data_IF_322072567846
#
_entry.id   IF_322072567846
#
_cell.length_a   1.000
_cell.length_b   1.000
_cell.length_c   1.000
_cell.angle_alpha   90.00
_cell.angle_beta   90.00
_cell.angle_gamma   90.00
#
_symmetry.space_group_name_H-M   'P 1'
#
loop_
_entity.id
_entity.type
_entity.pdbx_description
1 polymer ?
#
# COMPACT_ATOMS: atom_id res chain seq x y z
N UNK A 1 -11.59 -34.78 67.84
CA UNK A 1 -11.72 -35.61 65.96
C UNK A 1 -11.91 -34.75 65.34
N UNK A 2 -11.57 -33.94 64.85
CA UNK A 2 -10.92 -34.71 63.12
C UNK A 2 -12.06 -34.69 62.10
N UNK A 3 -12.33 -33.81 60.80
CA UNK A 3 -12.69 -34.02 59.62
C UNK A 3 -14.40 -33.61 59.38
N UNK A 4 -14.93 -33.18 58.48
CA UNK A 4 -14.63 -32.35 57.16
C UNK A 4 -15.62 -31.54 56.91
N UNK A 5 -15.20 -30.12 56.19
CA UNK A 5 -14.95 -29.80 55.62
C UNK A 5 -16.75 -29.48 54.34
N UNK A 6 -17.04 -28.99 54.32
CA UNK A 6 -17.65 -28.74 52.89
C UNK A 6 -18.08 -27.20 52.36
N UNK A 7 -16.66 -26.42 52.05
CA UNK A 7 -16.95 -25.16 51.33
C UNK A 7 -16.81 -25.58 50.49
N UNK A 8 -17.81 -24.73 49.51
CA UNK A 8 -18.02 -25.04 48.05
C UNK A 8 -18.87 -23.53 47.84
N UNK A 9 -18.08 -22.43 47.74
CA UNK A 9 -18.40 -21.64 47.51
C UNK A 9 -17.85 -21.38 46.24
N UNK A 10 -18.73 -21.89 45.26
CA UNK A 10 -18.18 -22.22 43.71
C UNK A 10 -17.98 -20.42 42.94
N UNK A 11 -16.63 -19.88 43.14
CA UNK A 11 -16.44 -18.89 42.59
C UNK A 11 -16.39 -19.02 40.76
N UNK A 12 -17.30 -19.09 40.03
CA UNK A 12 -17.31 -18.97 38.72
C UNK A 12 -17.76 -17.53 38.27
N UNK A 13 -16.80 -16.80 38.56
CA UNK A 13 -16.54 -14.91 38.40
C UNK A 13 -15.83 -14.49 38.42
N UNK A 14 -15.12 -14.32 37.09
CA UNK A 14 -13.77 -13.34 36.92
C UNK A 14 -12.40 -14.00 36.89
N UNK A 15 -12.21 -14.78 35.45
CA UNK A 15 -10.62 -14.53 35.30
C UNK A 15 -10.94 -15.15 33.74
N UNK A 16 -10.86 -13.58 33.17
CA UNK A 16 -9.94 -13.76 31.47
C UNK A 16 -10.08 -12.16 31.20
N UNK A 17 -10.13 -11.35 31.75
CA UNK A 17 -9.65 -9.80 31.40
C UNK A 17 -8.40 -9.66 31.74
N UNK A 18 -7.25 -9.98 31.72
CA UNK A 18 -5.89 -9.98 32.34
C UNK A 18 -4.89 -10.19 31.06
N UNK A 19 -5.36 -9.92 29.57
CA UNK A 19 -4.44 -9.98 28.76
C UNK A 19 -4.67 -9.11 27.27
N UNK A 20 -5.00 -7.57 28.04
CA UNK A 20 -4.36 -6.26 27.38
C UNK A 20 -3.46 -5.38 27.57
N UNK A 21 -2.96 -6.20 29.03
CA UNK A 21 -1.78 -4.66 29.20
C UNK A 21 -0.66 -5.25 29.72
N UNK A 22 0.23 -6.00 29.28
CA UNK A 22 1.66 -6.11 29.60
C UNK A 22 2.34 -6.65 28.43
N UNK A 23 2.68 -5.67 27.61
CA UNK A 23 3.87 -5.44 26.55
C UNK A 23 4.25 -4.33 27.04
N UNK A 24 5.09 -4.77 27.75
CA UNK A 24 6.21 -3.69 28.29
C UNK A 24 7.43 -2.86 26.84
N UNK A 25 6.75 -1.72 27.08
CA UNK A 25 7.30 -0.40 26.27
C UNK A 25 9.14 -1.02 26.66
N UNK A 26 9.55 -1.74 25.94
CA UNK A 26 11.11 -1.77 25.24
C UNK A 26 10.94 -1.06 24.46
N UNK A 27 11.53 0.38 24.52
CA UNK A 27 11.84 1.44 23.94
C UNK A 27 13.13 1.13 22.88
N UNK A 28 12.71 0.47 21.63
CA UNK A 28 13.59 0.39 20.56
C UNK A 28 13.45 2.18 20.45
N UNK A 29 14.39 2.83 19.67
CA UNK A 29 14.73 4.14 19.37
C UNK A 29 14.86 3.85 18.07
N UNK A 30 14.59 2.84 17.41
CA UNK A 30 14.19 3.36 15.98
C UNK A 30 13.92 4.70 15.50
N UNK A 31 14.58 5.27 15.15
CA UNK A 31 14.14 6.65 14.40
C UNK A 31 12.77 6.39 13.40
N UNK A 32 11.92 6.41 13.17
CA UNK A 32 10.78 6.26 12.48
C UNK A 32 10.50 7.59 11.68
N UNK A 33 11.71 7.96 11.36
CA UNK A 33 11.98 8.90 10.81
C UNK A 33 12.05 8.39 8.82
N UNK A 34 11.45 8.18 8.33
CA UNK A 34 11.01 8.10 6.87
C UNK A 34 9.46 7.59 6.60
N UNK A 35 8.84 8.35 6.91
CA UNK A 35 7.65 8.70 6.06
C UNK A 35 7.99 9.41 5.34
N UNK A 36 8.46 9.37 4.43
CA UNK A 36 8.22 10.38 2.72
C UNK A 36 6.84 10.34 2.93
N UNK A 37 6.30 11.81 2.96
CA UNK A 37 4.67 12.07 2.71
C UNK A 37 4.32 11.49 1.12
N UNK A 38 3.44 10.62 0.90
CA UNK A 38 3.01 10.33 -0.36
C UNK A 38 2.80 11.47 -1.33
N UNK A 39 4.34 11.73 -2.41
CA UNK A 39 3.90 13.02 -2.78
C UNK A 39 3.27 12.41 -4.24
N UNK A 40 2.00 11.43 -3.95
CA UNK A 40 1.55 10.43 -4.91
C UNK A 40 0.12 11.55 -5.01
N UNK A 41 -0.39 12.32 -3.21
CA UNK A 41 -1.63 12.65 -2.71
C UNK A 41 -1.54 13.91 -3.39
N UNK A 42 -0.29 14.58 -3.88
CA UNK A 42 -0.21 16.27 -3.79
C UNK A 42 -0.63 16.67 -5.55
N UNK A 43 -0.65 15.16 -6.21
CA UNK A 43 -1.09 14.93 -7.81
C UNK A 43 -2.34 15.01 -8.47
N UNK A 44 -2.63 13.64 -7.15
CA UNK A 44 -4.19 13.63 -7.01
C UNK A 44 -5.14 14.75 -6.88
N UNK A 45 -4.59 15.87 -5.98
CA UNK A 45 -6.08 16.61 -5.73
C UNK A 45 -5.63 18.24 -6.89
N UNK A 46 -4.49 18.01 -7.95
CA UNK A 46 -4.66 19.42 -9.06
C UNK A 46 -5.51 19.02 -9.62
N UNK A 47 -6.16 20.29 -10.65
CA UNK A 47 -6.79 20.84 -11.72
C UNK A 47 -5.82 20.19 -12.49
N UNK A 48 -6.76 19.81 -14.05
CA UNK A 48 -6.55 19.14 -15.58
C UNK A 48 -5.40 20.36 -15.94
N UNK A 49 -5.94 21.71 -15.59
CA UNK A 49 -5.14 22.88 -16.17
C UNK A 49 -3.35 22.87 -15.23
N UNK A 50 -3.60 22.93 -14.20
CA UNK A 50 -2.72 22.82 -13.47
C UNK A 50 -1.61 21.72 -13.91
N UNK A 51 -2.17 20.53 -13.93
CA UNK A 51 -1.24 19.31 -14.56
C UNK A 51 -1.04 19.50 -15.47
N UNK A 52 -1.38 20.23 -16.75
CA UNK A 52 -1.16 20.35 -18.17
C UNK A 52 0.07 21.85 -17.66
N UNK A 53 -0.46 22.52 -17.33
CA UNK A 53 0.71 23.58 -17.15
C UNK A 53 1.98 23.18 -16.13
N UNK A 54 2.30 22.49 -15.63
CA UNK A 54 2.99 21.58 -15.06
C UNK A 54 4.04 20.72 -16.06
N UNK A 55 3.40 20.20 -16.67
CA UNK A 55 3.64 19.43 -17.68
C UNK A 55 4.78 20.03 -19.07
N UNK A 56 3.48 21.26 -19.46
CA UNK A 56 4.35 21.87 -20.73
C UNK A 56 5.69 22.73 -19.64
N UNK A 57 5.36 23.17 -18.48
CA UNK A 57 6.52 23.91 -18.05
C UNK A 57 7.86 22.84 -17.90
N UNK A 58 7.90 21.89 -17.70
CA UNK A 58 8.68 20.34 -17.47
C UNK A 58 9.29 20.15 -18.96
N UNK A 59 8.65 20.33 -19.92
CA UNK A 59 9.06 19.41 -21.23
C UNK A 59 9.59 20.89 -21.78
N UNK A 60 9.10 22.16 -21.78
CA UNK A 60 9.59 23.28 -21.86
C UNK A 60 10.99 23.77 -21.75
N UNK A 61 11.35 23.18 -19.92
CA UNK A 61 12.59 23.04 -19.62
C UNK A 61 14.14 22.51 -20.51
N UNK A 62 13.58 21.41 -20.75
CA UNK A 62 14.39 20.35 -21.71
C UNK A 62 14.54 20.54 -23.00
N UNK A 63 13.21 21.50 -23.72
CA UNK A 63 13.15 21.44 -25.16
C UNK A 63 13.37 23.09 -26.00
N UNK A 64 12.99 23.67 -24.74
CA UNK A 64 12.78 24.88 -24.78
C UNK A 64 11.88 25.22 -26.28
N UNK A 65 10.69 25.35 -25.62
CA UNK A 65 9.69 25.80 -27.07
C UNK A 65 9.74 26.95 -27.46
N UNK A 66 9.43 27.43 -28.81
CA UNK A 66 8.43 28.39 -29.16
C UNK A 66 7.46 29.04 -28.55
N UNK A 67 6.77 30.10 -28.33
CA UNK A 67 5.50 30.49 -27.65
C UNK A 67 4.30 30.03 -28.51
N UNK A 68 4.97 29.97 -30.04
CA UNK A 68 3.64 29.12 -30.76
C UNK A 68 3.64 27.67 -30.22
N UNK A 69 4.73 26.53 -30.28
CA UNK A 69 5.01 25.55 -30.08
C UNK A 69 4.47 24.96 -28.09
N UNK A 70 4.56 25.81 -27.69
CA UNK A 70 4.49 25.63 -26.11
C UNK A 70 2.22 25.93 -25.88
N UNK A 71 2.07 26.38 -26.63
CA UNK A 71 0.36 26.99 -26.75
C UNK A 71 -0.36 25.57 -27.19
N UNK A 72 0.31 25.11 -28.41
CA UNK A 72 0.00 23.92 -29.15
C UNK A 72 0.36 22.51 -27.96
N UNK A 73 1.08 22.37 -27.55
CA UNK A 73 2.09 21.70 -26.26
C UNK A 73 0.82 21.63 -25.21
N UNK A 74 0.78 22.88 -24.69
CA UNK A 74 -0.12 22.64 -23.56
C UNK A 74 -1.46 22.17 -24.08
N UNK A 75 -2.35 22.67 -24.63
CA UNK A 75 -3.51 22.43 -25.32
C UNK A 75 -3.82 20.46 -25.02
N UNK A 76 -2.60 19.88 -25.61
CA UNK A 76 -2.36 18.58 -25.95
C UNK A 76 -2.30 18.37 -24.63
N UNK A 77 -1.56 18.79 -23.70
CA UNK A 77 -1.36 17.81 -21.95
C UNK A 77 -2.86 18.62 -21.29
N UNK A 78 -3.48 19.39 -21.79
CA UNK A 78 -4.90 19.71 -21.18
C UNK A 78 -5.78 18.81 -21.56
N UNK A 79 -5.90 18.01 -22.94
CA UNK A 79 -6.73 17.25 -23.26
C UNK A 79 -6.45 15.82 -22.21
N UNK A 80 -5.29 15.90 -22.62
CA UNK A 80 -4.88 13.90 -21.72
C UNK A 80 -4.90 14.44 -20.29
N UNK A 81 -4.70 15.69 -19.56
CA UNK A 81 -4.81 15.76 -18.38
C UNK A 81 -6.72 15.85 -18.25
N UNK A 82 -7.50 15.94 -18.41
CA UNK A 82 -9.09 15.77 -18.37
C UNK A 82 -9.60 14.17 -18.59
N UNK A 83 -8.96 13.76 -19.95
CA UNK A 83 -9.18 12.56 -19.87
C UNK A 83 -8.27 11.63 -18.84
N UNK A 84 -7.56 12.07 -18.11
CA UNK A 84 -6.62 11.06 -17.21
C UNK A 84 -7.59 11.49 -15.63
N UNK A 85 -8.32 12.63 -15.93
CA UNK A 85 -9.39 12.72 -14.57
C UNK A 85 -10.56 12.01 -14.79
N UNK A 86 -11.10 12.04 -15.54
CA UNK A 86 -12.38 11.16 -16.22
C UNK A 86 -11.94 9.73 -15.80
N UNK A 87 -10.96 9.01 -16.18
CA UNK A 87 -10.42 7.70 -16.41
C UNK A 87 -9.99 7.79 -15.18
N UNK A 88 -10.14 8.15 -13.81
CA UNK A 88 -9.48 8.30 -12.66
C UNK A 88 -10.98 8.19 -11.73
N UNK A 89 -11.86 8.95 -12.52
CA UNK A 89 -13.28 9.29 -11.61
C UNK A 89 -13.67 7.45 -11.85
N UNK A 90 -13.35 7.24 -12.94
CA UNK A 90 -14.39 6.11 -13.39
C UNK A 90 -13.82 4.62 -12.52
N UNK A 91 -12.22 4.41 -13.11
CA UNK A 91 -11.54 3.69 -11.99
C UNK A 91 -12.12 3.56 -10.65
N UNK A 92 -12.67 4.69 -9.82
CA UNK A 92 -12.83 4.78 -8.52
C UNK A 92 -14.39 4.35 -8.43
N UNK A 93 -15.36 4.38 -8.99
CA UNK A 93 -16.33 3.83 -9.27
C UNK A 93 -16.21 2.54 -9.61
N UNK A 94 -15.59 2.04 -10.50
CA UNK A 94 -15.46 0.42 -9.96
C UNK A 94 -14.64 0.12 -9.18
N UNK A 95 -13.40 0.01 -8.78
CA UNK A 95 -13.40 0.15 -7.28
C UNK A 95 -14.16 -0.04 -6.14
N UNK A 96 -15.03 1.13 -5.92
CA UNK A 96 -16.12 1.09 -4.78
C UNK A 96 -16.82 -0.02 -5.63
N UNK A 97 -17.27 -0.26 -6.03
CA UNK A 97 -18.98 -1.50 -6.72
C UNK A 97 -17.46 -2.70 -6.48
N UNK A 98 -16.81 -3.21 -6.60
CA UNK A 98 -15.38 -4.40 -5.97
C UNK A 98 -15.56 -4.20 -5.26
N UNK A 99 -15.17 -3.35 -4.31
CA UNK A 99 -15.10 -3.52 -2.74
C UNK A 99 -16.43 -3.96 -1.85
N UNK A 100 -17.65 -3.45 -2.77
CA UNK A 100 -18.92 -4.02 -2.31
C UNK A 100 -19.24 -5.44 -2.85
N UNK A 101 -19.17 -5.60 -4.01
CA UNK A 101 -19.02 -7.08 -4.53
C UNK A 101 -18.05 -8.04 -3.48
N UNK A 102 -17.31 -7.72 -3.19
CA UNK A 102 -16.09 -8.11 -2.27
C UNK A 102 -16.73 -8.48 -0.85
N UNK A 103 -16.91 -7.52 -0.41
CA UNK A 103 -17.72 -7.53 1.42
C UNK A 103 -18.68 -8.43 1.20
N UNK A 104 -19.52 -8.48 0.18
CA UNK A 104 -20.98 -9.35 -0.31
C UNK A 104 -21.03 -11.08 -0.13
N UNK A 105 -20.23 -10.80 -1.25
CA UNK A 105 -19.48 -12.25 -1.33
C UNK A 105 -18.38 -12.53 0.22
N UNK A 106 -17.30 -12.41 0.74
CA UNK A 106 -17.19 -12.44 2.36
C UNK A 106 -18.41 -12.74 3.20
N UNK A 107 -19.51 -11.86 3.16
CA UNK A 107 -20.57 -12.27 4.08
C UNK A 107 -21.46 -13.69 3.74
N UNK A 108 -21.94 -13.64 2.38
CA UNK A 108 -21.98 -14.96 2.04
C UNK A 108 -21.37 -16.03 2.43
N UNK A 109 -20.10 -16.17 2.22
CA UNK A 109 -19.06 -16.80 2.73
C UNK A 109 -19.54 -17.61 3.90
N UNK A 110 -19.21 -16.03 4.59
CA UNK A 110 -19.44 -16.46 6.18
C UNK A 110 -20.61 -17.46 6.41
N UNK A 111 -21.66 -17.27 6.02
CA UNK A 111 -22.98 -17.82 6.17
C UNK A 111 -22.59 -19.06 5.89
N UNK A 112 -21.84 -19.61 5.12
CA UNK A 112 -21.73 -21.15 4.61
C UNK A 112 -20.96 -21.66 5.47
N UNK A 113 -19.76 -21.31 5.77
CA UNK A 113 -19.12 -21.56 6.62
C UNK A 113 -18.97 -22.17 8.11
N UNK A 114 -18.23 -23.46 8.72
CA UNK A 114 -18.34 -23.21 10.41
C UNK A 114 -17.07 -22.64 11.07
N UNK A 115 -17.77 -22.35 12.21
CA UNK A 115 -17.17 -21.35 13.21
C UNK A 115 -15.54 -21.62 12.64
N UNK A 116 -15.52 -22.43 13.00
CA UNK A 116 -13.88 -23.52 12.86
C UNK A 116 -12.98 -23.18 11.55
N UNK A 117 -13.71 -22.89 10.77
CA UNK A 117 -13.28 -22.76 9.44
C UNK A 117 -13.36 -20.91 9.01
N UNK A 118 -14.05 -19.99 9.41
CA UNK A 118 -13.82 -19.12 9.53
C UNK A 118 -12.64 -18.51 10.28
N UNK A 119 -12.16 -19.44 11.57
CA UNK A 119 -11.31 -18.80 11.89
C UNK A 119 -10.01 -19.48 10.88
N UNK A 120 -9.95 -20.48 10.51
CA UNK A 120 -8.37 -20.69 9.42
C UNK A 120 -8.73 -19.83 8.24
N UNK A 121 -9.94 -18.99 8.01
CA UNK A 121 -10.09 -18.54 6.69
C UNK A 121 -9.33 -17.17 7.38
N UNK A 122 -9.31 -16.63 8.71
CA UNK A 122 -9.12 -15.03 8.94
C UNK A 122 -7.32 -15.19 9.32
N UNK A 123 -7.13 -16.62 9.65
CA UNK A 123 -5.90 -16.50 9.75
C UNK A 123 -5.57 -16.67 8.72
N UNK A 124 -5.75 -17.62 7.55
CA UNK A 124 -4.78 -17.49 6.03
C UNK A 124 -5.21 -16.09 5.56
N UNK A 125 -6.03 -15.11 5.76
CA UNK A 125 -5.42 -13.95 5.42
C UNK A 125 -4.60 -13.20 6.06
N UNK A 126 -4.51 -13.28 7.49
CA UNK A 126 -3.73 -12.58 8.07
C UNK A 126 -1.99 -13.10 7.59
N UNK A 127 -2.29 -14.31 7.62
CA UNK A 127 -0.66 -14.75 7.21
C UNK A 127 -0.22 -14.21 5.30
N UNK A 128 -0.97 -13.98 4.87
CA UNK A 128 -1.01 -13.55 3.33
C UNK A 128 -0.19 -12.03 3.61
N UNK A 129 -1.36 -11.49 3.91
CA UNK A 129 -0.97 -9.70 4.85
C UNK A 129 0.60 -9.68 5.54
N UNK A 130 0.81 -10.68 6.17
CA UNK A 130 1.82 -10.59 6.58
C UNK A 130 3.31 -10.85 5.85
N UNK A 131 3.28 -11.84 4.70
CA UNK A 131 4.00 -12.24 3.78
C UNK A 131 4.26 -11.39 2.74
N UNK A 132 3.15 -10.46 2.22
CA UNK A 132 3.40 -9.88 1.33
C UNK A 132 4.09 -8.04 1.77
N UNK A 133 4.59 -8.36 3.54
CA UNK A 133 5.58 -6.98 4.29
C UNK A 133 6.70 -7.75 4.11
N UNK A 134 7.19 -8.75 4.46
CA UNK A 134 8.30 -9.72 4.02
C UNK A 134 9.06 -9.71 2.39
N UNK A 135 8.02 -9.77 1.74
CA UNK A 135 9.06 -10.26 0.52
C UNK A 135 9.14 -9.07 -0.72
N UNK A 136 9.26 -7.56 -0.18
CA UNK A 136 9.58 -6.38 -1.32
C UNK A 136 10.82 -5.49 -1.11
N UNK A 137 11.29 -5.66 0.10
CA UNK A 137 12.72 -4.91 1.45
C UNK A 137 13.52 -5.22 0.60
N UNK A 138 13.86 -6.35 0.11
CA UNK A 138 15.25 -7.14 0.17
C UNK A 138 15.84 -7.41 -0.92
N UNK A 139 15.08 -8.22 -1.76
CA UNK A 139 15.12 -8.72 -3.43
C UNK A 139 15.16 -7.93 -4.14
N UNK A 140 14.52 -6.73 -4.53
CA UNK A 140 14.65 -5.91 -5.43
C UNK A 140 15.99 -4.96 -5.63
N UNK A 141 16.78 -5.31 -4.44
CA UNK A 141 18.06 -4.51 -4.68
C UNK A 141 19.02 -5.44 -5.02
N UNK A 142 19.16 -6.66 -5.11
CA UNK A 142 20.11 -7.56 -5.70
C UNK A 142 20.00 -7.72 -7.23
N UNK A 143 18.54 -7.39 -7.90
CA UNK A 143 18.60 -7.68 -9.63
C UNK A 143 19.18 -6.47 -10.19
N UNK A 144 19.41 -5.35 -9.73
CA UNK A 144 20.19 -4.24 -10.33
C UNK A 144 21.59 -4.10 -10.33
N UNK A 145 22.46 -5.56 -9.78
CA UNK A 145 23.80 -5.58 -9.90
C UNK A 145 24.52 -6.45 -10.47
N UNK A 146 23.07 -6.54 -11.80
CA UNK A 146 24.00 -7.55 -12.47
C UNK A 146 25.04 -7.05 -13.49
N UNK A 147 26.27 -6.62 -13.45
CA UNK A 147 27.28 -6.20 -13.84
C UNK A 147 26.93 -6.37 -15.42
N UNK A 148 27.16 -4.35 -16.06
CA UNK A 148 27.46 -4.17 -16.84
C UNK A 148 28.97 -4.45 -17.03
N UNK A 149 29.26 -5.37 -17.16
CA UNK A 149 30.70 -5.84 -18.06
C UNK A 149 30.37 -5.22 -19.46
N UNK A 150 30.99 -4.47 -19.27
CA UNK A 150 31.33 -3.37 -20.82
C UNK A 150 32.55 -4.33 -21.22
N UNK A 151 32.77 -4.88 -22.32
CA UNK A 151 33.96 -6.02 -22.87
C UNK A 151 34.71 -4.83 -22.82
N UNK A 152 36.50 -4.53 -21.92
CA UNK A 152 36.77 -3.91 -22.68
C UNK A 152 37.33 -3.83 -23.97
N UNK A 153 36.98 -2.95 -24.92
CA UNK A 153 37.92 -2.89 -26.73
C UNK A 153 39.27 -2.44 -25.83
N UNK A 154 40.39 -3.36 -26.22
CA UNK A 154 41.41 -2.76 -26.41
C UNK A 154 41.96 -2.28 -27.72
N UNK A 155 42.21 -1.41 -27.51
CA UNK A 155 42.92 -0.34 -28.64
C UNK A 155 44.24 -1.10 -28.71
N UNK A 156 44.35 -1.63 -30.12
CA UNK A 156 46.16 -2.41 -30.86
C UNK A 156 46.20 -1.46 -31.79
N UNK A 157 46.49 0.43 -31.47
CA UNK A 157 47.07 0.64 -32.63
C UNK A 157 48.26 -0.13 -32.87
N UNK A 158 48.39 -0.50 -34.32
CA UNK A 158 49.73 -1.32 -34.59
C UNK A 158 49.56 -0.85 -35.76
#
# INVERSE_FOLDING_TARGET
>A
MKKALSLAVLLAGISLATFAQEQKDTERSFKKERKHPRTEKKIADRTPEEIAKVKTEHLDKRLKFTDAQRTEVYAVQLEQAVQAATNRNEMKKLQSKWREEMKSSQVKLGEILTPEQQQQLKESYAQRRKDKFKGSRGEFRKRGMIEKRVPDTENTEG
#
